data_IF_856448914587
#
_entry.id   IF_856448914587
#
_cell.length_a   1.000
_cell.length_b   1.000
_cell.length_c   1.000
_cell.angle_alpha   90.00
_cell.angle_beta   90.00
_cell.angle_gamma   90.00
#
_symmetry.space_group_name_H-M   'P 1'
#
loop_
_entity.id
_entity.type
_entity.pdbx_description
1 polymer ?
#
# COMPACT_ATOMS: atom_id res chain seq x y z
N UNK A 1 -1.27 -44.40 -12.51
CA UNK A 1 -1.71 -44.68 -11.31
C UNK A 1 -1.89 -42.93 -10.82
N UNK A 2 -3.24 -42.65 -10.66
CA UNK A 2 -3.73 -41.32 -10.32
C UNK A 2 -3.96 -41.35 -8.55
N UNK A 3 -3.52 -40.22 -8.15
CA UNK A 3 -3.97 -40.17 -6.59
C UNK A 3 -4.36 -38.82 -6.58
N UNK A 4 -5.60 -38.46 -6.46
CA UNK A 4 -6.63 -37.06 -6.01
C UNK A 4 -6.57 -37.11 -4.52
N UNK A 5 -5.66 -35.98 -3.91
CA UNK A 5 -6.45 -35.90 -2.55
C UNK A 5 -7.31 -34.64 -2.27
N UNK A 6 -8.03 -34.50 -2.71
CA UNK A 6 -9.55 -34.23 -2.12
C UNK A 6 -9.18 -33.65 -0.76
N UNK A 7 -9.11 -32.58 -0.12
CA UNK A 7 -9.79 -32.14 1.06
C UNK A 7 -10.43 -31.15 1.58
N UNK A 8 -11.74 -31.45 1.37
CA UNK A 8 -13.08 -30.91 2.07
C UNK A 8 -12.87 -30.80 3.19
N UNK A 9 -12.64 -29.45 4.04
CA UNK A 9 -12.98 -28.95 5.58
C UNK A 9 -14.27 -28.38 5.28
N UNK A 10 -15.19 -29.38 6.21
CA UNK A 10 -16.38 -28.67 6.44
C UNK A 10 -16.64 -27.96 7.68
N UNK A 11 -16.97 -26.44 7.56
CA UNK A 11 -17.09 -26.08 9.27
C UNK A 11 -18.57 -26.32 9.45
N UNK A 12 -18.73 -27.95 10.10
CA UNK A 12 -19.75 -27.75 11.51
C UNK A 12 -19.34 -28.89 12.00
N UNK A 13 -19.24 -28.26 13.45
CA UNK A 13 -19.54 -29.09 14.79
C UNK A 13 -19.41 -28.34 15.70
N UNK A 14 -20.06 -28.22 16.65
CA UNK A 14 -20.07 -28.20 18.18
C UNK A 14 -20.86 -26.45 19.06
N UNK A 15 -22.56 -27.11 19.17
CA UNK A 15 -22.78 -26.20 19.82
C UNK A 15 -23.95 -27.85 20.34
N UNK A 16 -23.42 -28.35 21.39
CA UNK A 16 -24.59 -29.03 22.53
C UNK A 16 -24.52 -28.26 23.57
N UNK A 17 -26.41 -28.12 24.40
CA UNK A 17 -26.26 -28.58 25.50
C UNK A 17 -26.34 -27.49 26.29
N UNK A 18 -27.53 -26.86 27.17
CA UNK A 18 -27.85 -27.12 28.69
C UNK A 18 -29.27 -26.33 28.69
N UNK A 19 -30.45 -27.05 29.12
CA UNK A 19 -31.42 -26.28 29.29
C UNK A 19 -31.76 -26.48 30.42
N UNK A 20 -32.18 -25.21 31.49
CA UNK A 20 -32.73 -25.68 32.53
C UNK A 20 -34.04 -24.59 32.60
N UNK A 21 -34.98 -25.18 32.72
CA UNK A 21 -36.43 -24.60 32.66
C UNK A 21 -36.83 -23.50 34.47
N UNK A 22 -37.29 -23.05 34.39
CA UNK A 22 -38.19 -22.42 35.61
C UNK A 22 -39.35 -21.41 35.04
N UNK A 23 -40.37 -21.42 35.40
CA UNK A 23 -41.92 -20.79 35.22
C UNK A 23 -42.18 -19.74 35.76
N UNK A 24 -42.62 -18.63 34.82
CA UNK A 24 -43.71 -17.84 34.70
C UNK A 24 -44.69 -16.86 36.64
N UNK A 25 -44.64 -15.98 36.28
CA UNK A 25 -46.09 -15.79 35.67
C UNK A 25 -45.59 -14.19 34.54
N UNK A 26 -47.06 -14.13 34.49
CA UNK A 26 -47.84 -12.96 33.08
C UNK A 26 -48.00 -11.77 33.73
N UNK A 27 -46.97 -10.64 33.38
CA UNK A 27 -47.64 -9.49 33.89
C UNK A 27 -47.47 -8.57 32.26
N UNK A 28 -48.85 -8.44 31.25
CA UNK A 28 -49.49 -7.57 30.92
C UNK A 28 -49.03 -6.34 31.12
N UNK A 29 -47.94 -5.67 30.35
CA UNK A 29 -48.09 -4.81 29.70
C UNK A 29 -47.03 -3.81 28.62
N UNK A 30 -48.43 -3.46 27.37
CA UNK A 30 -47.60 -3.01 26.05
C UNK A 30 -46.54 -2.17 25.92
N UNK A 31 -45.66 -2.39 25.22
CA UNK A 31 -44.15 -1.89 25.13
C UNK A 31 -44.46 -1.96 23.77
N UNK A 32 -44.55 -1.01 23.08
CA UNK A 32 -44.28 -0.53 21.72
C UNK A 32 -42.85 -0.91 21.25
N UNK A 33 -43.18 -1.76 19.93
CA UNK A 33 -41.77 -2.59 19.87
C UNK A 33 -41.40 -1.56 18.99
N UNK A 34 -40.61 -0.33 19.17
CA UNK A 34 -39.24 0.39 18.87
C UNK A 34 -37.96 -0.79 17.81
N UNK A 35 -38.68 -1.71 17.10
CA UNK A 35 -37.41 -1.98 16.44
C UNK A 35 -36.31 -0.79 15.75
N UNK A 36 -35.62 -0.03 17.00
CA UNK A 36 -34.21 0.10 16.51
C UNK A 36 -33.95 -1.39 15.35
N UNK A 37 -34.14 -0.64 14.14
CA UNK A 37 -32.99 -1.15 13.37
C UNK A 37 -31.79 -0.93 13.32
N UNK A 38 -30.95 -1.54 13.84
CA UNK A 38 -29.46 -1.29 14.31
C UNK A 38 -29.09 -0.75 12.80
N UNK A 39 -28.83 0.12 11.91
CA UNK A 39 -28.59 0.63 10.52
C UNK A 39 -27.01 -0.15 10.85
N UNK A 40 -27.20 -0.97 10.05
CA UNK A 40 -25.97 -1.78 9.55
C UNK A 40 -25.07 -1.04 8.95
N UNK A 41 -23.86 -0.58 9.71
CA UNK A 41 -23.20 0.98 8.73
C UNK A 41 -22.76 0.14 7.64
N UNK A 42 -22.80 0.92 6.46
CA UNK A 42 -22.03 -0.16 5.13
C UNK A 42 -20.69 0.06 5.72
N UNK A 43 -20.37 -0.62 4.83
CA UNK A 43 -18.69 -1.03 5.23
C UNK A 43 -17.99 0.21 4.40
N UNK A 44 -17.21 0.29 5.51
CA UNK A 44 -15.81 1.72 5.40
C UNK A 44 -15.10 1.59 3.77
N UNK A 45 -14.80 2.69 3.30
CA UNK A 45 -14.57 2.41 1.52
C UNK A 45 -13.21 2.20 2.01
N UNK A 46 -12.82 1.60 0.49
CA UNK A 46 -11.32 1.21 0.90
C UNK A 46 -10.48 2.66 0.78
N UNK A 47 -8.98 2.66 1.00
CA UNK A 47 -7.88 3.75 1.00
C UNK A 47 -8.50 3.49 -0.98
N UNK A 48 -8.23 2.50 -1.64
CA UNK A 48 -8.30 2.25 -3.22
C UNK A 48 -9.55 3.48 -3.66
N UNK A 49 -11.00 2.75 -3.09
CA UNK A 49 -12.18 3.67 -3.71
C UNK A 49 -12.28 4.89 -3.17
N UNK A 50 -11.14 5.50 -1.95
CA UNK A 50 -11.25 6.83 -1.51
C UNK A 50 -10.57 7.53 -2.32
N UNK A 51 -9.66 6.82 -2.79
CA UNK A 51 -8.60 7.65 -3.67
C UNK A 51 -8.60 7.56 -5.57
N UNK A 52 -9.81 6.89 -5.62
CA UNK A 52 -10.32 7.41 -6.67
C UNK A 52 -10.79 5.89 -7.48
N UNK A 53 -9.85 5.12 -6.86
CA UNK A 53 -9.62 3.45 -7.76
C UNK A 53 -8.56 3.94 -8.93
N UNK A 54 -7.79 3.06 -9.96
CA UNK A 54 -6.79 2.52 -10.85
C UNK A 54 -6.60 3.63 -11.55
N UNK A 55 -7.38 4.44 -12.03
CA UNK A 55 -7.01 5.51 -13.29
C UNK A 55 -7.13 6.59 -12.47
N UNK A 56 -7.48 7.02 -11.10
CA UNK A 56 -6.85 7.98 -10.28
C UNK A 56 -5.17 7.86 -9.83
N UNK A 57 -5.15 6.93 -8.91
CA UNK A 57 -4.07 6.33 -8.73
C UNK A 57 -2.31 6.52 -9.73
N UNK A 58 -3.39 6.04 -11.44
CA UNK A 58 -2.61 6.04 -12.51
C UNK A 58 -1.93 7.46 -12.41
N UNK A 59 -2.48 7.96 -12.91
CA UNK A 59 -2.59 9.89 -12.93
C UNK A 59 -1.73 10.06 -12.06
N UNK A 60 -1.61 10.19 -10.29
CA UNK A 60 -0.41 10.35 -9.66
C UNK A 60 0.65 9.72 -9.53
N UNK A 61 0.65 8.41 -9.89
CA UNK A 61 1.94 7.64 -10.26
C UNK A 61 2.47 8.28 -11.25
N UNK A 62 2.16 8.69 -12.28
CA UNK A 62 2.77 9.35 -13.64
C UNK A 62 3.01 11.09 -13.57
N UNK A 63 2.52 11.32 -12.70
CA UNK A 63 3.10 12.72 -12.41
C UNK A 63 4.12 12.94 -11.29
N UNK A 64 3.86 11.70 -10.53
CA UNK A 64 5.07 11.28 -9.27
C UNK A 64 6.35 11.21 -9.88
N UNK A 65 6.23 10.03 -10.80
CA UNK A 65 7.25 9.57 -11.33
C UNK A 65 8.31 10.58 -12.15
N UNK A 66 7.61 11.35 -13.18
CA UNK A 66 8.01 11.94 -13.97
C UNK A 66 8.72 13.11 -12.45
N UNK A 67 8.14 13.82 -12.06
CA UNK A 67 8.41 14.75 -10.85
C UNK A 67 10.21 14.22 -10.26
N UNK A 68 10.01 13.06 -9.66
CA UNK A 68 10.78 12.80 -9.66
C UNK A 68 12.35 12.30 -10.26
N UNK A 69 11.95 12.17 -11.38
CA UNK A 69 13.20 12.27 -12.73
C UNK A 69 13.65 13.79 -12.95
N UNK A 70 12.70 14.58 -12.58
CA UNK A 70 13.30 16.29 -12.67
C UNK A 70 13.51 16.84 -11.57
N UNK A 71 13.22 16.11 -10.55
CA UNK A 71 13.98 16.47 -9.10
C UNK A 71 15.07 16.82 -9.27
N UNK A 72 15.86 18.28 -8.46
CA UNK A 72 17.39 17.98 -8.83
C UNK A 72 18.39 17.52 -7.63
N UNK A 73 17.57 16.76 -6.32
CA UNK A 73 18.20 15.67 -5.75
C UNK A 73 18.35 14.51 -6.23
N UNK A 74 17.40 14.20 -6.23
CA UNK A 74 17.00 12.60 -6.62
C UNK A 74 16.99 12.15 -7.77
N UNK A 75 16.63 13.35 -9.07
CA UNK A 75 16.61 12.99 -10.58
C UNK A 75 17.80 12.84 -11.43
N UNK A 76 17.88 13.93 -12.40
CA UNK A 76 18.73 13.68 -13.69
C UNK A 76 19.74 14.60 -13.34
N UNK A 77 20.09 15.38 -12.19
CA UNK A 77 20.74 16.23 -11.60
C UNK A 77 21.16 15.73 -10.35
N UNK A 78 20.99 14.27 -9.99
CA UNK A 78 21.83 14.20 -8.51
C UNK A 78 23.01 14.06 -8.37
N UNK A 79 23.68 14.31 -7.29
CA UNK A 79 24.67 13.97 -6.81
C UNK A 79 24.92 12.79 -7.06
N UNK A 80 23.86 11.33 -6.37
CA UNK A 80 24.00 10.21 -6.52
C UNK A 80 24.21 10.02 -7.74
N UNK A 81 26.01 9.37 -8.40
CA UNK A 81 25.33 8.50 -9.57
C UNK A 81 24.91 7.83 -9.95
N UNK A 82 24.33 6.76 -8.89
CA UNK A 82 23.37 5.51 -9.49
C UNK A 82 22.41 6.06 -9.97
N UNK A 83 21.57 7.53 -9.09
CA UNK A 83 20.37 7.69 -9.58
C UNK A 83 20.39 8.82 -10.62
N UNK A 84 21.28 9.51 -10.46
CA UNK A 84 21.07 10.06 -11.91
C UNK A 84 21.88 8.94 -13.21
N UNK A 85 22.50 7.93 -13.15
CA UNK A 85 22.71 7.04 -14.45
C UNK A 85 21.08 6.47 -14.69
N UNK A 86 20.35 6.06 -13.48
CA UNK A 86 18.90 6.00 -13.71
C UNK A 86 17.98 6.38 -14.48
N UNK A 87 18.02 7.89 -13.92
CA UNK A 87 17.22 8.96 -14.56
C UNK A 87 17.94 9.69 -15.50
N UNK A 88 18.94 8.99 -16.40
CA UNK A 88 19.40 9.74 -17.36
C UNK A 88 19.40 8.32 -18.94
N UNK A 89 20.29 7.48 -18.32
CA UNK A 89 20.14 6.23 -19.67
C UNK A 89 19.18 5.39 -19.30
N UNK A 90 17.89 5.33 -18.31
CA UNK A 90 17.27 4.06 -18.19
C UNK A 90 15.31 4.44 -18.53
N UNK A 91 15.21 6.12 -18.64
CA UNK A 91 14.02 6.52 -18.75
C UNK A 91 13.15 5.14 -19.97
N UNK A 92 13.67 4.55 -20.43
CA UNK A 92 12.96 3.72 -21.55
C UNK A 92 12.17 2.54 -20.43
N UNK A 93 13.12 2.61 -19.48
CA UNK A 93 11.75 1.86 -18.36
C UNK A 93 11.20 2.36 -17.44
N UNK A 94 10.56 3.46 -17.66
CA UNK A 94 10.46 4.30 -16.76
C UNK A 94 8.58 4.21 -17.20
N UNK A 95 7.91 3.88 -18.15
CA UNK A 95 6.19 3.22 -18.55
C UNK A 95 6.14 2.16 -17.57
N UNK A 96 7.10 1.18 -17.76
CA UNK A 96 6.80 -0.28 -17.12
C UNK A 96 7.15 0.29 -15.42
N UNK A 97 8.01 1.01 -15.12
CA UNK A 97 7.73 1.18 -13.47
C UNK A 97 6.97 2.04 -13.00
N UNK A 98 6.19 2.91 -14.01
CA UNK A 98 4.87 3.73 -13.76
C UNK A 98 3.85 2.61 -13.43
N UNK A 99 3.94 1.58 -14.30
CA UNK A 99 2.98 0.73 -13.97
C UNK A 99 2.76 -0.53 -12.77
N UNK A 100 4.25 -0.78 -12.93
CA UNK A 100 4.65 -1.66 -11.57
C UNK A 100 4.16 -0.64 -9.98
N UNK A 101 4.46 0.51 -10.20
CA UNK A 101 3.81 0.89 -8.85
C UNK A 101 2.38 1.51 -9.15
N UNK A 102 1.48 1.64 -10.05
CA UNK A 102 0.49 1.89 -9.53
C UNK A 102 0.11 0.47 -9.61
N UNK A 103 0.09 -0.44 -9.66
CA UNK A 103 -0.54 -2.16 -9.48
C UNK A 103 0.29 -2.34 -7.91
N UNK A 104 0.99 -1.88 -7.61
CA UNK A 104 1.81 -2.03 -5.96
C UNK A 104 0.57 -0.65 -5.28
N UNK A 105 0.31 0.14 -5.60
CA UNK A 105 -0.25 1.47 -4.87
C UNK A 105 -2.01 0.62 -4.68
N UNK A 106 -2.60 0.20 -5.80
CA UNK A 106 -3.77 -0.35 -6.02
C UNK A 106 -3.75 -1.41 -4.89
N UNK A 107 -2.83 -2.20 -5.25
CA UNK A 107 -2.82 -3.58 -3.68
C UNK A 107 -2.81 -3.28 -2.55
N UNK A 108 -2.00 -2.25 -2.38
CA UNK A 108 -1.64 -2.12 -0.58
C UNK A 108 -3.27 -1.09 -0.59
N UNK A 109 -3.75 -0.47 -1.23
CA UNK A 109 -4.81 0.52 -0.75
C UNK A 109 -5.86 0.00 -0.63
N UNK A 110 -6.28 -1.61 -0.67
CA UNK A 110 -7.61 -2.75 -0.63
C UNK A 110 -8.07 -2.23 -2.27
N UNK A 111 -7.70 -2.25 -2.85
CA UNK A 111 -8.14 -2.61 -4.67
C UNK A 111 -8.35 -4.24 -5.13
N UNK A 112 -8.85 -4.17 -6.09
CA UNK A 112 -8.58 -5.81 -6.55
C UNK A 112 -7.92 -6.03 -7.65
N UNK A 113 -6.35 -5.69 -7.11
CA UNK A 113 -5.34 -6.48 -7.82
C UNK A 113 -4.10 -6.41 -7.40
N UNK A 114 -3.48 -7.47 -8.20
CA UNK A 114 -2.23 -8.19 -7.49
C UNK A 114 -0.73 -7.73 -8.07
N UNK A 115 0.10 -7.44 -6.94
CA UNK A 115 1.45 -7.18 -7.20
C UNK A 115 1.76 -8.16 -6.90
N UNK A 116 3.29 -8.50 -7.84
CA UNK A 116 3.98 -9.58 -7.27
C UNK A 116 5.72 -9.02 -8.34
N UNK A 117 6.54 -9.06 -7.20
CA UNK A 117 7.93 -8.59 -7.86
C UNK A 117 8.40 -9.33 -8.40
N UNK A 118 8.99 -8.91 -9.60
CA UNK A 118 9.22 -9.16 -11.01
C UNK A 118 10.59 -9.73 -10.69
N UNK A 119 11.56 -9.49 -9.78
CA UNK A 119 13.01 -9.99 -8.89
C UNK A 119 12.36 -10.41 -7.59
N UNK A 120 12.91 -12.04 -7.66
CA UNK A 120 12.58 -12.60 -6.50
C UNK A 120 13.66 -11.85 -5.33
N UNK A 121 13.38 -11.65 -3.60
CA UNK A 121 13.92 -10.97 -2.96
C UNK A 121 13.97 -11.70 -1.60
N UNK A 122 14.27 -11.20 -1.00
CA UNK A 122 14.28 -11.30 0.99
C UNK A 122 12.96 -10.54 1.28
N UNK A 123 12.13 -9.71 0.73
CA UNK A 123 10.57 -9.00 1.06
C UNK A 123 10.00 -9.07 0.17
N UNK A 124 8.78 -9.30 0.84
CA UNK A 124 7.48 -9.76 -0.57
C UNK A 124 7.56 -8.70 -1.77
N UNK A 125 8.09 -7.44 -1.68
CA UNK A 125 8.15 -6.35 -2.75
C UNK A 125 8.93 -6.42 -3.44
N UNK A 126 9.96 -7.02 -3.53
CA UNK A 126 11.63 -6.94 -3.85
C UNK A 126 12.19 -5.43 -3.59
N UNK A 127 11.97 -4.32 -2.93
CA UNK A 127 12.17 -3.40 -2.53
C UNK A 127 13.60 -3.05 -2.59
N UNK A 128 14.07 -3.65 -1.51
CA UNK A 128 15.51 -3.88 -1.23
C UNK A 128 16.59 -4.23 -2.57
N UNK A 129 16.23 -5.05 -3.29
CA UNK A 129 16.94 -5.65 -4.27
C UNK A 129 16.90 -4.53 -5.20
N UNK A 130 15.55 -4.40 -5.51
CA UNK A 130 15.56 -3.07 -7.18
C UNK A 130 16.18 -1.98 -6.54
N UNK A 131 16.94 -1.48 -5.00
CA UNK A 131 16.98 -0.14 -4.71
C UNK A 131 18.78 -0.44 -4.23
N UNK A 132 19.32 -1.45 -3.91
CA UNK A 132 20.32 -1.88 -3.15
C UNK A 132 21.65 -1.01 -4.17
N UNK A 133 21.54 -1.41 -5.04
CA UNK A 133 22.90 -1.03 -6.20
C UNK A 133 22.51 0.70 -6.66
N UNK A 134 21.24 1.08 -6.29
CA UNK A 134 20.65 2.70 -6.29
C UNK A 134 21.69 3.41 -5.29
N UNK A 135 21.61 3.03 -4.11
CA UNK A 135 22.91 3.09 -3.11
C UNK A 135 21.69 4.73 -2.28
N UNK A 136 20.79 4.77 -2.54
CA UNK A 136 20.17 5.49 -1.71
C UNK A 136 20.03 6.02 -0.31
N UNK A 137 20.93 7.18 0.15
CA UNK A 137 20.77 7.66 1.13
C UNK A 137 19.13 8.25 1.62
N UNK A 138 19.35 7.98 3.35
CA UNK A 138 18.20 8.32 4.19
C UNK A 138 17.73 9.98 3.51
N UNK A 139 18.48 10.85 3.12
CA UNK A 139 17.86 11.79 2.91
C UNK A 139 17.14 12.41 1.79
N UNK A 140 17.95 11.34 1.11
CA UNK A 140 17.26 11.05 -0.85
C UNK A 140 15.91 10.45 -0.41
N UNK A 141 15.80 9.56 0.19
CA UNK A 141 14.54 8.97 0.52
C UNK A 141 13.43 9.76 0.54
N UNK A 142 13.99 10.75 1.90
CA UNK A 142 13.29 12.02 2.73
C UNK A 142 12.79 12.50 1.22
N UNK A 143 13.52 13.22 0.31
CA UNK A 143 12.71 13.78 -0.52
C UNK A 143 11.96 13.36 -1.60
N UNK A 144 12.20 12.26 -1.92
CA UNK A 144 11.51 11.34 -2.76
C UNK A 144 10.10 11.39 -1.62
N UNK A 145 9.87 10.99 -0.52
CA UNK A 145 8.73 11.18 0.50
C UNK A 145 8.36 13.09 0.02
N UNK A 146 8.86 13.71 0.02
CA UNK A 146 8.84 15.36 -0.11
C UNK A 146 7.63 15.40 -1.56
N UNK A 147 8.72 14.83 -2.60
CA UNK A 147 7.77 15.10 -3.50
C UNK A 147 6.48 14.56 -3.50
N UNK A 148 6.52 13.02 -3.43
CA UNK A 148 4.96 12.26 -3.53
C UNK A 148 4.62 13.52 -3.01
N UNK A 149 4.88 13.97 -1.64
CA UNK A 149 3.68 15.18 -0.58
C UNK A 149 3.11 15.88 -1.55
N UNK A 150 4.19 16.79 -2.39
CA UNK A 150 3.90 17.44 -3.16
C UNK A 150 2.39 17.23 -4.16
N UNK A 151 3.30 15.95 -5.27
CA UNK A 151 2.33 15.49 -5.90
C UNK A 151 0.68 15.34 -5.48
N UNK A 152 0.54 14.83 -4.31
CA UNK A 152 -0.99 14.38 -3.49
C UNK A 152 -1.32 15.67 -3.19
N UNK A 153 -0.38 16.65 -3.09
CA UNK A 153 -0.92 18.15 -3.10
C UNK A 153 -1.88 19.05 -4.16
N UNK A 154 -0.66 18.82 -5.31
CA UNK A 154 -1.68 19.24 -6.79
C UNK A 154 -2.77 18.57 -7.06
N UNK A 155 -2.68 17.20 -7.12
CA UNK A 155 -3.84 16.42 -7.18
C UNK A 155 -5.12 16.51 -6.00
N UNK A 156 -4.88 17.79 -5.15
CA UNK A 156 -5.93 17.29 -4.31
C UNK A 156 -6.43 16.76 -3.27
N UNK A 157 -5.27 15.25 -2.89
CA UNK A 157 -5.69 14.44 -2.15
C UNK A 157 -6.48 15.04 -1.01
N UNK A 158 -7.22 14.38 -0.20
CA UNK A 158 -7.78 14.95 1.23
C UNK A 158 -6.60 14.49 2.42
N UNK A 159 -6.77 15.02 3.28
CA UNK A 159 -5.32 15.13 4.05
C UNK A 159 -5.12 13.37 4.93
N UNK A 160 -6.72 12.91 5.25
CA UNK A 160 -6.38 11.77 5.74
C UNK A 160 -6.13 10.90 4.70
N UNK A 161 -6.39 10.96 3.46
CA UNK A 161 -5.93 9.66 2.71
C UNK A 161 -4.58 10.31 1.92
N UNK A 162 -3.79 11.47 1.90
CA UNK A 162 -2.38 11.71 2.24
C UNK A 162 -1.64 11.19 3.12
N UNK A 163 -2.16 11.39 4.57
CA UNK A 163 -1.33 11.03 5.49
C UNK A 163 -1.38 9.46 5.38
N UNK A 164 -2.45 8.68 5.04
CA UNK A 164 -2.37 7.00 4.86
C UNK A 164 -1.18 6.64 3.73
N UNK A 165 -1.08 7.46 2.76
CA UNK A 165 -0.43 6.89 1.76
C UNK A 165 1.04 7.71 1.82
N UNK A 166 1.53 8.51 2.29
CA UNK A 166 2.54 8.78 2.65
C UNK A 166 3.56 7.65 4.12
N UNK A 167 2.27 7.65 5.16
CA UNK A 167 2.91 6.13 6.08
C UNK A 167 2.96 5.23 5.55
N UNK A 168 1.96 5.17 4.50
CA UNK A 168 2.49 3.66 3.74
C UNK A 168 3.71 3.13 2.99
N UNK A 169 4.21 4.63 2.23
CA UNK A 169 5.27 4.63 1.72
C UNK A 169 6.38 4.87 2.59
N UNK A 170 6.66 5.78 3.99
CA UNK A 170 7.32 5.78 4.63
C UNK A 170 7.52 4.34 5.18
N UNK A 171 7.19 3.59 5.44
CA UNK A 171 7.19 2.22 5.83
C UNK A 171 8.46 1.88 5.48
N UNK A 172 8.39 1.68 4.28
CA UNK A 172 9.74 1.03 3.20
C UNK A 172 10.77 1.91 3.04
N UNK A 173 11.29 3.01 3.97
CA UNK A 173 12.68 3.55 3.84
C UNK A 173 13.56 2.27 4.22
N UNK A 174 13.63 1.58 5.30
CA UNK A 174 14.33 0.72 5.27
C UNK A 174 15.08 -0.19 4.90
N UNK A 175 14.45 -1.03 3.86
CA UNK A 175 14.46 -1.67 2.52
C UNK A 175 15.26 -0.68 1.12
N UNK A 176 14.27 0.63 0.91
CA UNK A 176 14.90 1.32 -0.11
C UNK A 176 16.32 1.61 0.28
N UNK A 177 16.61 2.14 1.25
CA UNK A 177 17.81 2.86 2.35
C UNK A 177 19.02 1.23 2.15
N UNK A 178 18.74 0.24 2.06
CA UNK A 178 19.30 -0.71 2.48
C UNK A 178 20.88 -0.78 1.71
N UNK A 179 20.94 -0.35 0.38
CA UNK A 179 22.58 -0.23 -0.03
C UNK A 179 22.90 0.91 0.19
N UNK A 180 22.45 2.14 1.25
CA UNK A 180 23.43 2.78 1.44
C UNK A 180 24.50 2.56 2.41
N UNK A 181 25.56 2.82 1.69
CA UNK A 181 26.63 3.03 2.73
C UNK A 181 27.27 4.38 3.14
N UNK A 182 27.08 4.50 4.43
CA UNK A 182 27.35 6.60 4.70
C UNK A 182 29.26 6.19 4.66
N UNK A 183 29.21 7.07 3.90
CA UNK A 183 30.91 7.46 3.66
C UNK A 183 31.58 7.70 4.67
N UNK A 184 32.37 6.47 5.38
CA UNK A 184 33.22 6.94 6.69
C UNK A 184 34.08 8.57 6.71
N UNK A 185 33.61 9.09 7.31
CA UNK A 185 34.36 10.36 7.01
C UNK A 185 35.94 10.02 7.76
N UNK A 186 37.00 10.60 6.56
CA UNK A 186 38.17 10.02 6.57
C UNK A 186 38.22 12.10 7.37
N UNK A 187 38.73 11.02 8.77
CA UNK A 187 39.25 12.32 9.58
C UNK A 187 41.36 12.59 8.77
#
# INVERSE_FOLDING_TARGET
MAQNFSTSITRRDAVAGLALAAAVPAALAGADDAHAQAKEAAPEKSLYDRLGGVFAIAAVVDHFSDAVVRNPIVGQQSRNPQLREWHTKNLGRLPGLKFMRTLWVCNISGGPFQYTATKPGTTTLGLEEAHRNLRISPAEFDEVAAELGRTLNSFKVPAPEKAQVLAAFAAHKGEVTAGYVASAKRG
#
